data_IF_575517832871
#
_entry.id   IF_575517832871
#
_cell.length_a   1.000
_cell.length_b   1.000
_cell.length_c   1.000
_cell.angle_alpha   90.00
_cell.angle_beta   90.00
_cell.angle_gamma   90.00
#
_symmetry.space_group_name_H-M   'P 1'
#
loop_
_entity.id
_entity.type
_entity.pdbx_description
1 polymer ?
#
# COMPACT_ATOMS: atom_id res chain seq x y z
N UNK A 1 -18.12 10.38 10.23
CA UNK A 1 -16.36 9.87 10.30
C UNK A 1 -16.18 10.05 8.91
N UNK A 2 -14.64 9.72 8.50
CA UNK A 2 -14.03 9.82 7.75
C UNK A 2 -14.45 8.31 6.97
N UNK A 3 -14.90 7.79 5.86
CA UNK A 3 -14.67 6.70 4.98
C UNK A 3 -13.00 6.20 4.82
N UNK A 4 -12.63 5.48 4.47
CA UNK A 4 -11.30 4.51 4.02
C UNK A 4 -11.56 3.04 3.64
N UNK A 5 -10.22 2.78 2.48
CA UNK A 5 -10.09 1.78 2.44
C UNK A 5 -9.50 0.68 2.51
N UNK A 6 -9.18 -0.40 3.43
CA UNK A 6 -8.33 -1.04 3.94
C UNK A 6 -7.15 -1.98 3.32
N UNK A 7 -6.68 -2.35 2.57
CA UNK A 7 -5.83 -3.42 1.99
C UNK A 7 -5.30 -4.23 2.93
N UNK A 8 -5.86 -5.68 3.14
CA UNK A 8 -5.21 -7.19 3.35
C UNK A 8 -4.15 -7.51 2.80
N UNK A 9 -3.17 -8.54 3.18
CA UNK A 9 -2.33 -9.25 2.68
C UNK A 9 -2.81 -11.00 3.26
N UNK A 10 -2.81 -11.65 2.06
CA UNK A 10 -2.79 -13.13 2.59
C UNK A 10 -2.22 -13.71 3.61
N UNK A 11 -0.60 -13.30 4.05
CA UNK A 11 0.17 -13.83 4.62
C UNK A 11 -0.23 -13.64 6.16
N UNK A 12 -0.01 -14.65 6.97
CA UNK A 12 -0.61 -14.74 8.35
C UNK A 12 -0.39 -13.21 9.06
N UNK A 13 0.98 -12.71 9.19
CA UNK A 13 1.30 -11.33 9.60
C UNK A 13 0.10 -10.00 9.41
N UNK A 14 -0.95 -10.54 8.63
CA UNK A 14 -1.80 -9.64 8.03
C UNK A 14 -3.00 -9.55 7.71
N UNK A 15 -3.11 -10.85 7.22
CA UNK A 15 -4.86 -11.68 7.56
C UNK A 15 -4.80 -12.19 8.85
N UNK A 16 -5.87 -10.77 9.53
CA UNK A 16 -6.89 -11.09 10.66
C UNK A 16 -8.37 -10.53 10.40
N UNK A 17 -8.78 -11.88 10.28
CA UNK A 17 -10.56 -12.00 10.46
C UNK A 17 -10.93 -11.19 11.25
N UNK A 18 -10.74 -11.23 12.84
CA UNK A 18 -11.24 -10.29 13.72
C UNK A 18 -11.41 -8.59 13.22
N UNK A 19 -9.89 -8.18 12.42
CA UNK A 19 -10.02 -7.24 12.13
C UNK A 19 -10.82 -6.66 11.37
N UNK A 20 -10.39 -7.37 9.82
CA UNK A 20 -11.60 -6.88 9.00
C UNK A 20 -12.87 -7.28 9.18
N UNK A 21 -13.66 -7.99 9.90
CA UNK A 21 -14.90 -8.23 10.21
C UNK A 21 -15.26 -6.34 11.02
N UNK A 22 -14.66 -6.13 12.19
CA UNK A 22 -14.51 -4.38 12.56
C UNK A 22 -14.26 -3.74 11.41
N UNK A 23 -13.62 -3.82 10.73
CA UNK A 23 -13.29 -2.55 9.53
C UNK A 23 -14.46 -3.01 9.23
N UNK A 24 -15.10 -3.66 8.18
CA UNK A 24 -16.65 -3.86 7.47
C UNK A 24 -17.78 -3.55 8.10
N UNK A 25 -17.68 -3.84 9.86
CA UNK A 25 -18.55 -3.47 10.50
C UNK A 25 -18.35 -1.92 10.98
N UNK A 26 -17.34 -1.03 10.43
CA UNK A 26 -17.46 0.42 10.13
C UNK A 26 -17.53 0.93 9.18
N UNK A 27 -18.20 0.42 8.20
CA UNK A 27 -18.10 0.53 6.99
C UNK A 27 -17.31 1.09 6.68
N UNK A 28 -15.60 0.52 6.47
CA UNK A 28 -14.63 0.88 5.47
C UNK A 28 -15.12 -0.10 4.63
N UNK A 29 -14.44 0.39 3.53
CA UNK A 29 -14.07 -0.59 1.84
C UNK A 29 -12.83 -2.13 2.84
N UNK A 30 -13.13 -2.86 2.19
CA UNK A 30 -11.77 -3.86 2.54
C UNK A 30 -11.48 -4.14 0.73
N UNK A 31 -10.32 -4.06 1.15
CA UNK A 31 -9.22 -4.34 -0.44
C UNK A 31 -8.50 -5.30 -0.78
N UNK A 32 -7.77 -6.28 -1.52
CA UNK A 32 -6.73 -7.07 -1.03
C UNK A 32 -5.39 -6.18 -2.26
N UNK A 33 -4.71 -6.62 -0.49
CA UNK A 33 -2.99 -6.30 -0.93
C UNK A 33 -2.29 -7.37 -1.69
N UNK A 34 -2.47 -7.90 -2.60
CA UNK A 34 -1.92 -8.93 -3.57
C UNK A 34 -0.40 -8.64 -3.64
N UNK A 35 -0.05 -9.68 -3.34
CA UNK A 35 1.10 -10.55 -3.48
C UNK A 35 2.05 -11.69 -3.91
N UNK A 36 0.84 -12.15 -4.90
CA UNK A 36 0.95 -13.56 -5.05
C UNK A 36 1.55 -14.12 -6.45
N UNK A 37 2.19 -13.19 -6.79
CA UNK A 37 3.18 -13.20 -7.80
C UNK A 37 4.56 -13.28 -7.26
N UNK A 38 4.92 -12.87 -6.04
CA UNK A 38 5.66 -12.77 -5.20
C UNK A 38 5.99 -14.21 -4.46
N UNK A 39 4.99 -14.31 -3.91
CA UNK A 39 4.46 -15.75 -3.49
C UNK A 39 4.89 -17.10 -3.74
N UNK A 40 4.57 -17.18 -5.33
CA UNK A 40 4.60 -18.02 -6.61
C UNK A 40 5.84 -18.03 -7.15
N UNK A 41 7.22 -17.32 -6.67
CA UNK A 41 8.46 -17.42 -7.15
C UNK A 41 8.04 -16.96 -8.59
N UNK A 42 7.51 -16.08 -9.13
CA UNK A 42 7.04 -15.12 -10.45
C UNK A 42 6.26 -16.49 -11.77
N UNK A 43 5.94 -17.67 -10.74
CA UNK A 43 5.00 -18.66 -11.71
C UNK A 43 3.70 -17.84 -11.73
N UNK A 44 3.16 -17.36 -12.87
CA UNK A 44 2.54 -16.93 -13.29
C UNK A 44 0.90 -17.42 -13.53
N UNK A 45 1.13 -18.67 -13.63
CA UNK A 45 -0.57 -19.90 -13.59
C UNK A 45 -0.54 -20.27 -12.06
N UNK A 46 0.61 -20.23 -11.11
CA UNK A 46 0.39 -20.33 -10.05
C UNK A 46 0.15 -19.16 -9.04
N UNK A 47 0.53 -18.04 -9.43
CA UNK A 47 0.15 -17.02 -8.87
C UNK A 47 -1.46 -16.21 -9.19
N UNK A 48 -1.99 -16.42 -10.32
CA UNK A 48 -3.34 -16.29 -10.66
C UNK A 48 -4.64 -17.29 -10.27
N UNK A 49 -3.72 -18.30 -10.33
CA UNK A 49 -4.60 -19.63 -9.01
C UNK A 49 -4.68 -19.28 -7.69
N UNK A 50 -3.64 -18.55 -7.21
CA UNK A 50 -3.60 -17.86 -5.71
C UNK A 50 -4.53 -16.91 -5.42
N UNK A 51 -4.10 -16.04 -6.46
CA UNK A 51 -5.06 -14.40 -6.15
C UNK A 51 -6.19 -14.59 -6.59
N UNK A 52 -6.95 -15.59 -7.55
CA UNK A 52 -8.46 -16.19 -7.66
C UNK A 52 -8.97 -16.76 -6.21
N UNK A 53 -8.14 -17.73 -5.53
CA UNK A 53 -8.00 -18.23 -4.76
C UNK A 53 -8.32 -17.43 -3.32
N UNK A 54 -7.60 -16.15 -3.32
CA UNK A 54 -7.05 -15.54 -1.75
C UNK A 54 -8.53 -14.57 -2.06
N UNK A 55 -8.48 -13.76 -3.48
CA UNK A 55 -9.55 -12.90 -3.33
C UNK A 55 -10.95 -13.46 -2.88
N UNK A 56 -11.13 -14.76 -3.27
CA UNK A 56 -12.71 -15.43 -2.56
C UNK A 56 -12.41 -15.36 -1.46
N UNK A 57 -11.65 -15.86 -0.48
CA UNK A 57 -11.71 -16.09 0.61
C UNK A 57 -11.98 -14.49 0.99
N UNK A 58 -11.23 -13.43 0.82
CA UNK A 58 -11.62 -11.66 1.00
C UNK A 58 -13.23 -11.55 0.62
N UNK A 59 -14.19 -11.89 0.08
CA UNK A 59 -14.87 -12.01 -0.76
C UNK A 59 -16.26 -12.84 0.29
N UNK A 60 -15.56 -13.32 1.32
CA UNK A 60 -16.86 -14.16 2.32
C UNK A 60 -17.00 -13.15 2.97
N UNK A 61 -16.37 -11.93 3.25
CA UNK A 61 -16.54 -11.08 4.20
C UNK A 61 -16.93 -9.58 4.17
N UNK A 62 -16.53 -9.38 2.40
CA UNK A 62 -16.93 -8.18 1.54
C UNK A 62 -16.48 -7.98 -0.01
N UNK A 63 -17.38 -7.84 -0.78
CA UNK A 63 -17.40 -7.56 -2.31
C UNK A 63 -16.29 -7.12 -2.62
N UNK A 64 -15.32 -7.49 -2.45
CA UNK A 64 -14.13 -7.06 -2.89
C UNK A 64 -13.37 -6.57 -4.28
N UNK A 65 -13.50 -5.23 -4.64
CA UNK A 65 -13.45 -4.72 -6.05
C UNK A 65 -12.87 -4.19 -6.26
N UNK A 66 -11.18 -3.50 -5.52
CA UNK A 66 -10.28 -2.82 -5.26
C UNK A 66 -8.95 -3.56 -4.67
N UNK A 67 -8.41 -3.47 -4.79
CA UNK A 67 -7.05 -4.05 -4.54
C UNK A 67 -5.63 -2.87 -4.98
N UNK A 68 -4.49 -3.30 -4.25
CA UNK A 68 -3.25 -2.88 -4.70
C UNK A 68 -2.22 -3.81 -4.21
N UNK A 69 -1.08 -3.33 -5.02
CA UNK A 69 0.05 -4.36 -4.68
C UNK A 69 0.88 -4.24 -3.66
N UNK A 70 1.42 -5.75 -3.31
CA UNK A 70 1.90 -5.42 -2.21
C UNK A 70 3.28 -4.89 -2.84
N UNK A 71 4.64 -4.06 -2.49
CA UNK A 71 6.04 -4.03 -2.91
C UNK A 71 6.65 -5.10 -2.64
N UNK A 72 6.19 -5.83 -1.18
CA UNK A 72 7.45 -7.14 -1.64
C UNK A 72 8.93 -6.78 -1.85
N UNK A 73 9.42 -6.07 -1.11
CA UNK A 73 10.84 -5.55 -1.57
C UNK A 73 12.20 -6.03 -1.50
N UNK A 74 11.74 -7.33 -1.11
CA UNK A 74 12.98 -8.57 -0.60
C UNK A 74 12.48 -9.25 -2.30
N UNK A 75 11.71 -9.46 -3.07
CA UNK A 75 11.14 -10.03 -3.89
C UNK A 75 12.21 -9.39 -5.37
N UNK A 76 12.43 -10.78 -6.03
CA UNK A 76 12.92 -9.82 -7.46
C UNK A 76 11.92 -9.70 -8.44
N UNK A 77 10.24 -10.25 -8.01
CA UNK A 77 9.43 -10.47 -8.35
C UNK A 77 8.22 -8.56 -8.28
N UNK A 78 7.81 -8.12 -9.26
CA UNK A 78 6.88 -7.39 -8.87
C UNK A 78 5.69 -7.62 -9.33
N UNK A 79 4.95 -7.57 -8.43
CA UNK A 79 3.86 -8.45 -8.42
C UNK A 79 2.60 -7.50 -9.44
N UNK A 80 2.80 -6.26 -9.84
CA UNK A 80 2.33 -6.09 -11.02
C UNK A 80 2.12 -6.33 -12.17
N UNK A 81 2.99 -7.34 -12.28
CA UNK A 81 3.59 -7.89 -13.42
C UNK A 81 2.77 -9.05 -13.76
N UNK A 82 1.88 -9.66 -12.52
CA UNK A 82 0.78 -10.36 -13.13
C UNK A 82 -0.04 -10.10 -14.05
N UNK A 83 -0.37 -8.67 -14.39
CA UNK A 83 -1.39 -7.88 -14.97
C UNK A 83 -0.74 -7.88 -16.13
N UNK A 84 0.34 -8.18 -16.86
CA UNK A 84 0.94 -8.40 -18.05
C UNK A 84 0.37 -9.04 -19.08
N UNK A 85 0.24 -10.45 -18.28
CA UNK A 85 -0.13 -11.80 -19.39
C UNK A 85 -1.98 -11.91 -18.51
N UNK A 86 -2.37 -11.16 -17.70
CA UNK A 86 -3.81 -11.32 -17.36
C UNK A 86 -4.62 -10.09 -17.05
N UNK A 87 -5.98 -9.96 -17.54
CA UNK A 87 -6.82 -8.91 -16.72
C UNK A 87 -7.52 -9.34 -15.16
N UNK A 88 -7.03 -8.40 -14.47
CA UNK A 88 -8.00 -8.80 -13.10
C UNK A 88 -8.70 -8.00 -13.11
N UNK A 89 -9.65 -7.32 -14.22
CA UNK A 89 -11.42 -6.99 -14.70
C UNK A 89 -12.14 -8.06 -14.73
N UNK A 90 -11.46 -9.19 -15.22
CA UNK A 90 -12.16 -10.69 -15.66
C UNK A 90 -12.43 -11.00 -14.14
N UNK A 91 -11.96 -10.54 -12.85
CA UNK A 91 -12.46 -11.16 -11.65
C UNK A 91 -13.29 -10.23 -10.91
N UNK A 92 -13.63 -8.63 -11.63
CA UNK A 92 -14.65 -8.07 -11.21
C UNK A 92 -13.94 -7.06 -10.23
N UNK A 93 -12.50 -6.57 -9.94
CA UNK A 93 -11.81 -5.92 -10.29
C UNK A 93 -12.12 -4.55 -10.67
N UNK A 94 -12.49 -3.33 -10.33
CA UNK A 94 -12.56 -1.64 -10.86
C UNK A 94 -11.41 -1.46 -10.88
N UNK A 95 -10.80 -1.19 -9.76
CA UNK A 95 -9.58 -0.42 -9.98
C UNK A 95 -8.33 -0.75 -8.87
N UNK A 96 -6.81 -0.82 -9.80
CA UNK A 96 -5.46 -0.90 -8.86
C UNK A 96 -4.79 0.21 -8.97
N UNK A 97 -4.48 1.12 -7.84
CA UNK A 97 -4.03 2.96 -7.96
C UNK A 97 -2.78 3.10 -8.67
N UNK A 98 -1.89 1.84 -8.82
CA UNK A 98 -0.94 2.22 -10.09
C UNK A 98 -1.22 2.02 -11.37
N UNK A 99 -2.06 1.89 -11.96
CA UNK A 99 -2.66 1.28 -13.59
C UNK A 99 -4.12 2.13 -13.64
N UNK A 100 -4.75 2.30 -12.80
CA UNK A 100 -6.46 3.28 -13.15
C UNK A 100 -6.30 4.42 -12.33
N UNK A 101 -5.38 4.99 -11.94
CA UNK A 101 -5.37 6.41 -10.99
C UNK A 101 -4.31 7.38 -11.74
N UNK A 102 -4.62 8.83 -11.56
CA UNK A 102 -4.00 9.60 -12.28
C UNK A 102 -3.49 10.42 -11.42
N UNK A 103 -2.19 10.13 -10.55
CA UNK A 103 -1.60 10.79 -9.75
C UNK A 103 -1.47 12.53 -10.37
N UNK A 104 -0.99 12.64 -11.35
CA UNK A 104 -1.11 14.07 -11.98
C UNK A 104 -2.62 14.98 -11.38
N UNK A 105 -3.42 14.39 -11.01
CA UNK A 105 -4.65 14.98 -10.17
C UNK A 105 -4.95 14.49 -9.03
N UNK A 106 -4.29 13.77 -8.71
CA UNK A 106 -4.40 12.80 -6.93
C UNK A 106 -2.78 13.51 -6.17
N UNK A 107 -2.81 14.06 -5.37
CA UNK A 107 -1.41 14.38 -4.62
C UNK A 107 -1.71 13.38 -3.56
N UNK A 108 -0.31 12.46 -4.08
CA UNK A 108 -0.08 10.76 -3.33
C UNK A 108 0.45 11.31 -2.09
N UNK A 109 0.21 11.08 -0.78
CA UNK A 109 1.21 10.69 0.11
C UNK A 109 0.80 9.58 1.26
N UNK A 110 1.96 8.95 1.15
CA UNK A 110 2.72 7.69 1.60
C UNK A 110 3.81 7.99 3.00
N UNK A 111 3.12 7.29 3.98
CA UNK A 111 3.90 6.99 5.32
C UNK A 111 4.98 6.13 5.22
N UNK A 112 5.09 5.33 4.20
CA UNK A 112 6.05 4.34 4.03
C UNK A 112 7.17 4.64 4.54
N UNK A 113 8.18 3.46 4.60
CA UNK A 113 9.57 3.61 5.30
C UNK A 113 9.47 5.05 6.80
N UNK A 114 8.43 5.06 7.76
CA UNK A 114 8.14 6.44 8.55
C UNK A 114 8.20 7.65 8.15
N UNK A 115 7.97 7.98 6.81
CA UNK A 115 8.40 9.27 6.42
C UNK A 115 7.47 9.59 5.33
N UNK A 116 7.25 10.95 5.25
CA UNK A 116 6.29 11.20 4.07
C UNK A 116 7.03 11.25 2.94
N UNK A 117 6.73 11.15 1.66
CA UNK A 117 7.32 10.74 0.34
C UNK A 117 8.70 10.54 0.19
N UNK A 118 9.07 9.43 0.92
CA UNK A 118 10.64 9.34 0.64
C UNK A 118 11.32 8.37 -0.01
N UNK A 119 11.32 8.95 -1.48
CA UNK A 119 11.68 8.18 -2.49
C UNK A 119 12.93 7.37 -2.53
N UNK A 120 13.92 7.95 -1.96
CA UNK A 120 15.24 7.34 -1.58
C UNK A 120 15.22 5.96 -1.19
N UNK A 121 14.41 5.73 -0.47
CA UNK A 121 13.85 4.03 0.38
C UNK A 121 12.92 3.17 -0.24
N UNK A 122 11.93 3.51 -1.00
CA UNK A 122 10.99 3.14 -1.88
C UNK A 122 11.18 2.54 -2.91
N UNK A 123 11.39 1.24 -3.72
CA UNK A 123 11.05 1.05 -4.47
C UNK A 123 10.58 0.99 -5.76
N UNK A 124 9.47 0.14 -5.46
CA UNK A 124 8.05 0.11 -5.98
C UNK A 124 6.98 0.70 -5.84
N UNK A 125 6.85 1.62 -4.34
CA UNK A 125 6.16 2.71 -4.53
C UNK A 125 6.33 3.98 -4.24
N UNK A 126 6.13 4.41 -5.88
CA UNK A 126 6.42 5.67 -6.43
C UNK A 126 5.50 5.80 -7.85
N UNK A 127 5.63 7.29 -7.97
CA UNK A 127 4.10 7.59 -8.71
C UNK A 127 4.38 8.84 -9.39
N UNK A 128 4.73 8.96 -10.86
CA UNK A 128 4.73 10.14 -11.35
C UNK A 128 3.62 11.16 -11.37
N UNK A 129 4.16 12.47 -10.87
CA UNK A 129 3.02 13.93 -10.30
C UNK A 129 3.94 14.69 -10.29
N UNK A 130 2.81 15.57 -10.60
CA UNK A 130 3.34 17.04 -11.32
C UNK A 130 3.46 17.85 -10.03
N UNK A 131 3.16 16.82 -8.92
CA UNK A 131 2.85 17.57 -7.41
C UNK A 131 4.34 17.93 -6.66
N UNK A 132 5.17 19.13 -7.01
CA UNK A 132 6.22 19.22 -5.90
C UNK A 132 6.25 20.01 -4.76
N UNK A 133 5.48 19.28 -3.62
CA UNK A 133 4.93 19.71 -2.04
C UNK A 133 5.92 19.36 -1.48
N UNK A 134 6.96 19.97 -0.73
CA UNK A 134 7.70 19.01 0.15
C UNK A 134 7.09 18.93 1.79
N UNK A 135 6.21 17.59 1.91
CA UNK A 135 6.46 17.17 3.35
C UNK A 135 7.38 16.50 3.83
N UNK A 136 7.35 17.24 5.40
CA UNK A 136 8.40 16.93 5.90
C UNK A 136 7.89 15.92 7.51
N UNK A 137 6.58 16.87 7.81
CA UNK A 137 5.49 16.44 8.88
C UNK A 137 4.60 16.06 8.66
N UNK A 138 3.78 15.53 9.88
CA UNK A 138 2.27 15.57 9.27
C UNK A 138 2.03 17.27 9.65
N UNK A 139 2.97 17.99 10.78
CA UNK A 139 2.12 19.41 11.02
C UNK A 139 2.26 20.11 9.69
N UNK A 140 3.24 19.56 8.75
CA UNK A 140 3.33 20.45 7.24
C UNK A 140 2.05 20.34 6.44
N UNK A 141 1.42 18.83 6.56
CA UNK A 141 0.11 18.78 5.99
C UNK A 141 -0.95 19.49 6.65
N UNK A 142 -1.33 19.58 8.15
CA UNK A 142 -1.96 20.54 9.00
C UNK A 142 -2.07 21.89 8.65
N UNK A 143 -0.63 22.64 8.47
CA UNK A 143 -0.59 23.65 8.00
C UNK A 143 -1.30 23.95 6.60
N UNK A 144 -0.88 22.84 5.24
CA UNK A 144 -1.11 23.47 4.34
C UNK A 144 -2.98 23.16 4.48
N UNK A 145 -3.46 22.04 4.51
CA UNK A 145 -4.86 22.20 4.85
C UNK A 145 -5.44 23.55 5.46
N UNK A 146 -4.96 24.08 6.49
CA UNK A 146 -5.68 24.92 7.17
C UNK A 146 -5.52 26.34 6.38
N UNK A 147 -4.50 26.34 5.28
CA UNK A 147 -4.18 27.60 4.44
C UNK A 147 -4.67 27.55 3.16
N UNK A 148 -5.77 26.36 3.13
CA UNK A 148 -6.38 26.44 1.57
C UNK A 148 -5.70 26.04 0.90
N UNK A 149 -3.90 25.98 0.94
CA UNK A 149 -2.92 25.48 0.12
C UNK A 149 -2.84 24.14 -0.62
N UNK A 150 -3.48 23.23 0.25
CA UNK A 150 -3.68 21.81 -0.07
C UNK A 150 -4.62 21.24 -1.73
N UNK A 151 -3.94 20.68 -2.28
CA UNK A 151 -3.97 20.15 -3.76
C UNK A 151 -5.54 19.55 -3.44
N UNK A 152 -6.49 19.52 -4.31
CA UNK A 152 -8.20 19.72 -4.38
C UNK A 152 -8.31 18.24 -3.91
N UNK A 153 -7.62 17.38 -4.83
CA UNK A 153 -7.64 15.84 -4.37
C UNK A 153 -6.55 15.45 -3.62
N UNK A 154 -6.69 14.43 -2.54
CA UNK A 154 -5.62 13.91 -1.96
C UNK A 154 -6.14 12.63 -1.61
N UNK A 155 -4.47 11.66 -1.38
CA UNK A 155 -4.77 10.69 -1.57
C UNK A 155 -3.85 10.05 -0.29
N UNK A 156 -4.43 9.63 1.05
CA UNK A 156 -3.16 9.62 1.56
C UNK A 156 -2.88 7.48 2.00
N UNK A 157 -1.69 7.10 1.53
CA UNK A 157 -1.65 5.92 2.21
C UNK A 157 -0.80 5.70 3.60
N UNK A 158 -1.56 4.95 4.58
CA UNK A 158 -0.92 4.99 5.78
C UNK A 158 -0.52 2.99 6.06
N UNK A 159 0.46 3.11 6.60
CA UNK A 159 0.81 1.71 7.36
C UNK A 159 0.83 1.99 8.96
N UNK A 160 -0.54 1.22 9.58
CA UNK A 160 -0.81 0.67 10.90
C UNK A 160 0.52 0.87 11.61
N UNK A 161 1.45 -0.26 10.90
CA UNK A 161 2.47 -0.48 12.31
C UNK A 161 3.55 0.58 12.42
N UNK A 162 3.75 1.48 11.50
CA UNK A 162 4.44 3.10 11.93
C UNK A 162 3.82 3.52 12.73
N UNK A 163 2.46 3.74 13.39
CA UNK A 163 2.27 4.71 14.20
C UNK A 163 1.66 3.62 15.56
N UNK A 164 2.22 4.78 16.84
CA UNK A 164 2.45 4.03 17.79
C UNK A 164 1.57 4.55 18.77
N UNK A 165 0.65 3.63 19.98
CA UNK A 165 0.10 4.00 20.78
C UNK A 165 0.95 4.58 22.17
N UNK A 166 2.28 4.26 22.46
CA UNK A 166 3.06 4.44 23.70
C UNK A 166 4.32 4.62 23.10
N UNK A 167 5.30 5.84 23.86
CA UNK A 167 6.79 6.02 23.57
C UNK A 167 7.58 4.98 23.38
N UNK A 168 7.42 3.71 24.63
CA UNK A 168 8.64 2.67 24.02
C UNK A 168 8.19 2.31 22.80
N UNK A 169 6.66 1.81 22.03
CA UNK A 169 6.20 1.53 21.02
C UNK A 169 7.21 1.82 19.43
N UNK A 170 6.95 3.34 20.24
CA UNK A 170 7.58 4.23 18.96
C UNK A 170 8.87 4.27 18.86
N UNK A 171 9.77 4.00 20.16
CA UNK A 171 11.03 3.77 20.37
C UNK A 171 11.04 2.38 19.50
N UNK A 172 10.68 1.17 19.63
CA UNK A 172 10.52 0.24 19.11
C UNK A 172 10.96 0.27 17.19
N UNK A 173 9.75 0.65 17.18
CA UNK A 173 9.38 0.81 15.38
C UNK A 173 10.49 1.58 15.02
N UNK A 174 10.92 2.85 15.59
CA UNK A 174 12.00 3.65 15.19
C UNK A 174 13.47 2.84 14.78
N UNK A 175 13.68 1.77 15.90
CA UNK A 175 14.96 1.09 15.58
C UNK A 175 15.11 0.20 14.51
N UNK A 176 13.70 -0.58 14.66
CA UNK A 176 13.53 -1.68 13.60
C UNK A 176 13.33 -1.38 12.12
N UNK A 177 12.51 0.40 11.93
CA UNK A 177 12.27 0.25 10.94
C UNK A 177 13.46 1.02 9.98
N UNK A 178 14.28 1.98 11.76
CA UNK A 178 15.94 2.69 11.11
C UNK A 178 16.63 1.51 10.16
N UNK A 179 16.74 0.20 11.11
CA UNK A 179 17.75 -0.86 10.07
C UNK A 179 16.82 -1.27 8.88
N UNK A 180 16.03 -1.41 8.73
CA UNK A 180 15.05 -1.99 7.30
C UNK A 180 15.16 -1.01 6.43
N UNK A 181 15.33 0.33 6.50
CA UNK A 181 15.17 1.22 5.83
C UNK A 181 16.78 1.21 5.13
N UNK A 182 18.02 1.11 6.25
CA UNK A 182 19.67 1.06 5.53
C UNK A 182 19.35 -0.21 4.24
N UNK A 183 18.93 -1.36 4.56
CA UNK A 183 18.94 -2.43 4.02
C UNK A 183 18.21 -2.15 2.72
N UNK A 184 17.03 -1.22 2.72
CA UNK A 184 16.12 -0.92 1.25
C UNK A 184 17.38 -0.21 0.69
N UNK A 185 17.78 1.05 1.35
CA UNK A 185 19.14 1.56 0.73
C UNK A 185 19.76 0.99 -0.42
N UNK A 186 20.49 0.32 0.10
CA UNK A 186 21.14 -0.99 -0.16
C UNK A 186 20.50 -1.29 -1.59
N UNK A 187 19.30 -1.98 -1.42
CA UNK A 187 18.83 -2.50 -2.43
C UNK A 187 18.43 -1.42 -3.81
N UNK A 188 17.81 -0.11 -3.23
CA UNK A 188 17.41 0.36 -4.95
C UNK A 188 18.71 1.22 -5.41
N UNK A 189 19.73 1.28 -4.83
CA UNK A 189 21.36 1.47 -5.17
C UNK A 189 21.72 0.52 -6.55
N UNK A 190 21.14 -0.71 -5.93
CA UNK A 190 21.78 -2.14 -6.63
C UNK A 190 21.05 -1.88 -8.08
N UNK A 191 19.55 -1.68 -7.71
CA UNK A 191 18.61 -1.66 -9.20
C UNK A 191 18.16 -0.32 -9.53
N UNK A 192 18.96 0.41 -9.19
CA UNK A 192 19.99 1.78 -10.44
C UNK A 192 20.89 1.61 -11.59
#
# INVERSE_FOLDING_TARGET
>A
GIAASYFFRIVNESYDESSIREIVKLNHELGYHYEDLALAAGSFKNALSSFDKNLKKFREFYPVTTMCMHGSPMSKWDNRKLWDEFNYRDYGIIAEPYFDLDFNKIFYLTDASRSWNNEAVTLRDKVDSVYNISINSTNDIIKLLKKGDMPKQLMISTHPHNWAISNSQWLKIKLWQGAKNQVKKILVKRAE
#
